data_IF_593026148414
#
_entry.id   IF_593026148414
#
_cell.length_a   1.000
_cell.length_b   1.000
_cell.length_c   1.000
_cell.angle_alpha   90.00
_cell.angle_beta   90.00
_cell.angle_gamma   90.00
#
_symmetry.space_group_name_H-M   'P 1'
#
loop_
_entity.id
_entity.type
_entity.pdbx_description
1 polymer ?
#
# COMPACT_ATOMS: atom_id res chain seq x y z
N UNK A 1 -38.24 -7.17 -10.06
CA UNK A 1 -36.77 -7.85 -9.59
C UNK A 1 -36.19 -6.94 -9.06
N UNK A 2 -35.62 -5.79 -9.76
CA UNK A 2 -35.49 -4.86 -8.75
C UNK A 2 -35.89 -4.18 -7.77
N UNK A 3 -37.34 -3.90 -7.55
CA UNK A 3 -38.19 -3.47 -6.47
C UNK A 3 -38.23 -4.46 -5.87
N UNK A 4 -38.17 -5.72 -5.86
CA UNK A 4 -38.39 -6.72 -4.63
C UNK A 4 -36.83 -6.68 -3.92
N UNK A 5 -35.85 -6.36 -4.48
CA UNK A 5 -34.09 -6.12 -4.44
C UNK A 5 -34.26 -4.44 -3.40
N UNK A 6 -34.88 -4.27 -3.69
CA UNK A 6 -34.73 -2.47 -2.80
C UNK A 6 -35.41 -2.68 -1.31
N UNK A 7 -36.84 -3.86 -1.48
CA UNK A 7 -37.30 -3.72 -1.20
C UNK A 7 -36.74 -4.46 0.34
N UNK A 8 -36.39 -5.68 0.15
CA UNK A 8 -35.35 -6.12 0.73
C UNK A 8 -34.23 -5.81 1.55
N UNK A 9 -33.13 -4.93 0.55
CA UNK A 9 -32.30 -4.14 1.42
C UNK A 9 -31.94 -2.62 1.47
N UNK A 10 -33.55 -2.34 1.40
CA UNK A 10 -33.43 -0.53 1.40
C UNK A 10 -33.60 -0.22 3.20
N UNK A 11 -34.35 -1.31 4.11
CA UNK A 11 -33.81 -1.28 4.98
C UNK A 11 -32.56 -1.04 5.75
N UNK A 12 -31.87 -1.29 5.75
CA UNK A 12 -30.17 -1.23 5.84
C UNK A 12 -29.11 -1.04 5.07
N UNK A 13 -29.56 -0.35 4.19
CA UNK A 13 -28.44 0.02 2.66
C UNK A 13 -28.95 1.55 1.84
N UNK A 14 -28.04 2.23 1.52
CA UNK A 14 -28.75 3.19 0.29
C UNK A 14 -28.47 2.79 -0.80
N UNK A 15 -29.26 2.33 -1.91
CA UNK A 15 -29.59 1.84 -3.22
C UNK A 15 -29.69 2.65 -4.15
N UNK A 16 -28.75 1.89 -5.13
CA UNK A 16 -28.59 2.75 -6.19
C UNK A 16 -29.19 2.06 -7.28
N UNK A 17 -30.13 2.36 -7.98
CA UNK A 17 -30.69 1.53 -9.27
C UNK A 17 -30.00 1.69 -10.46
N UNK A 18 -29.61 0.82 -11.17
CA UNK A 18 -29.31 1.43 -12.70
C UNK A 18 -29.95 -0.04 -13.67
N UNK A 19 -30.62 0.79 -14.54
CA UNK A 19 -31.81 -0.19 -15.74
C UNK A 19 -30.73 -0.71 -16.52
N UNK A 20 -29.56 -0.73 -17.11
CA UNK A 20 -28.78 -1.39 -17.60
C UNK A 20 -26.96 -1.42 -17.60
N UNK A 21 -26.27 -1.87 -18.05
CA UNK A 21 -25.18 -2.43 -17.88
C UNK A 21 -24.43 -0.87 -18.14
N UNK A 22 -24.95 -0.05 -19.11
CA UNK A 22 -24.24 1.36 -19.66
C UNK A 22 -24.31 2.47 -17.94
N UNK A 23 -25.27 2.16 -17.55
CA UNK A 23 -25.94 3.46 -16.07
C UNK A 23 -25.53 2.79 -15.13
N UNK A 24 -24.65 1.34 -14.99
CA UNK A 24 -24.37 0.44 -14.13
C UNK A 24 -22.61 1.16 -14.08
N UNK A 25 -21.91 1.21 -15.16
CA UNK A 25 -20.52 1.74 -15.90
C UNK A 25 -20.39 3.19 -15.28
N UNK A 26 -21.55 4.29 -15.86
CA UNK A 26 -21.64 5.45 -15.19
C UNK A 26 -21.67 5.52 -13.65
N UNK A 27 -22.48 4.59 -12.43
CA UNK A 27 -22.37 5.06 -11.71
C UNK A 27 -21.12 4.56 -10.65
N UNK A 28 -20.31 3.65 -11.41
CA UNK A 28 -19.02 3.17 -11.03
C UNK A 28 -17.73 4.44 -11.25
N UNK A 29 -17.90 4.59 -12.20
CA UNK A 29 -17.36 6.13 -12.48
C UNK A 29 -17.66 7.21 -11.56
N UNK A 30 -18.71 7.22 -11.49
CA UNK A 30 -19.47 8.33 -10.25
C UNK A 30 -18.89 8.29 -8.95
N UNK A 31 -19.13 7.41 -8.35
CA UNK A 31 -19.08 6.72 -6.86
C UNK A 31 -17.65 5.52 -6.32
N UNK A 32 -17.32 5.09 -7.43
CA UNK A 32 -16.23 4.44 -7.38
C UNK A 32 -16.26 3.78 -6.02
N UNK A 33 -15.23 3.38 -5.18
CA UNK A 33 -15.26 2.69 -3.81
C UNK A 33 -16.29 2.89 -3.06
N UNK A 34 -17.16 3.91 -3.29
CA UNK A 34 -18.47 4.40 -2.38
C UNK A 34 -19.24 3.12 -2.39
N UNK A 35 -19.48 2.66 -3.60
CA UNK A 35 -20.44 1.44 -3.69
C UNK A 35 -19.58 0.16 -2.97
N UNK A 36 -20.52 0.02 -1.97
CA UNK A 36 -20.13 -1.58 -1.78
C UNK A 36 -20.03 -2.66 -1.76
N UNK A 37 -21.43 -2.72 -2.82
CA UNK A 37 -21.27 -4.68 -3.48
C UNK A 37 -22.49 -3.82 -4.39
N UNK A 38 -22.60 -4.90 -5.55
CA UNK A 38 -22.91 -4.39 -6.83
C UNK A 38 -23.85 -6.25 -6.84
N UNK A 39 -25.44 -5.65 -7.07
CA UNK A 39 -26.28 -6.76 -7.32
C UNK A 39 -26.36 -6.64 -8.82
N UNK A 40 -25.84 -8.12 -9.74
CA UNK A 40 -25.77 -7.71 -11.28
C UNK A 40 -26.59 -8.83 -11.58
N UNK A 41 -27.71 -8.53 -12.81
CA UNK A 41 -28.47 -9.13 -13.54
C UNK A 41 -27.61 -9.48 -14.89
N UNK A 42 -27.25 -10.90 -15.22
CA UNK A 42 -27.08 -11.44 -16.64
C UNK A 42 -27.83 -10.57 -17.79
N UNK A 43 -29.30 -10.55 -17.93
CA UNK A 43 -29.97 -11.08 -18.89
C UNK A 43 -30.50 -9.23 -18.75
N UNK A 44 -29.95 -8.27 -19.46
CA UNK A 44 -30.05 -6.96 -19.37
C UNK A 44 -29.96 -5.74 -20.67
N UNK A 45 -31.27 -5.05 -20.94
CA UNK A 45 -30.82 -4.16 -22.19
C UNK A 45 -29.80 -3.81 -22.40
N UNK A 46 -29.33 -3.30 -23.61
CA UNK A 46 -28.17 -2.40 -23.79
C UNK A 46 -26.74 -2.75 -23.87
N UNK A 47 -26.25 -3.12 -22.56
CA UNK A 47 -25.37 -3.93 -21.85
C UNK A 47 -25.80 -4.87 -20.60
N UNK A 48 -25.04 -6.57 -21.26
CA UNK A 48 -25.19 -7.44 -20.35
C UNK A 48 -24.31 -7.78 -19.03
N UNK A 49 -25.10 -8.45 -17.96
CA UNK A 49 -24.13 -8.32 -17.20
C UNK A 49 -22.97 -9.08 -17.21
N UNK A 50 -22.00 -9.90 -18.34
CA UNK A 50 -21.06 -10.09 -18.64
C UNK A 50 -20.28 -9.17 -19.06
N UNK A 51 -20.57 -8.29 -19.66
CA UNK A 51 -20.09 -7.59 -20.73
C UNK A 51 -19.68 -5.90 -19.51
N UNK A 52 -20.19 -5.62 -18.45
CA UNK A 52 -20.19 -5.20 -17.43
C UNK A 52 -19.18 -6.08 -16.29
N UNK A 53 -18.95 -7.07 -16.01
CA UNK A 53 -17.73 -7.86 -15.37
C UNK A 53 -16.51 -7.90 -16.18
N UNK A 54 -16.59 -7.62 -17.31
CA UNK A 54 -15.50 -7.23 -18.20
C UNK A 54 -14.96 -6.44 -18.11
N UNK A 55 -15.52 -4.84 -18.02
CA UNK A 55 -15.44 -3.73 -18.19
C UNK A 55 -14.82 -3.66 -16.82
N UNK A 56 -15.09 -4.07 -15.83
CA UNK A 56 -14.68 -4.13 -14.20
C UNK A 56 -13.52 -4.61 -13.86
N UNK A 57 -13.11 -5.80 -14.42
CA UNK A 57 -11.92 -6.43 -14.39
C UNK A 57 -10.67 -5.32 -15.14
N UNK A 58 -11.21 -4.76 -16.45
CA UNK A 58 -10.34 -4.02 -17.17
C UNK A 58 -10.19 -2.66 -16.44
N UNK A 59 -10.42 -2.18 -15.50
CA UNK A 59 -10.77 -0.91 -14.67
C UNK A 59 -10.08 -1.15 -13.32
N UNK A 60 -10.07 -2.60 -12.95
CA UNK A 60 -9.70 -3.24 -11.64
C UNK A 60 -10.62 -2.85 -10.53
N UNK A 61 -11.98 -2.52 -11.34
CA UNK A 61 -12.77 -2.62 -10.11
C UNK A 61 -13.26 -3.35 -9.04
N UNK A 62 -13.08 -4.97 -9.81
CA UNK A 62 -13.52 -5.93 -9.22
C UNK A 62 -12.37 -6.36 -8.38
N UNK A 63 -11.73 -6.24 -7.99
CA UNK A 63 -10.74 -6.12 -6.44
C UNK A 63 -11.70 -5.58 -5.65
N UNK A 64 -11.53 -4.21 -5.76
CA UNK A 64 -12.44 -3.76 -4.22
C UNK A 64 -14.00 -3.70 -4.28
N UNK A 65 -14.41 -4.14 -5.22
CA UNK A 65 -16.14 -3.94 -5.25
C UNK A 65 -16.36 -5.05 -5.77
N UNK A 66 -17.47 -5.65 -4.63
CA UNK A 66 -17.67 -7.33 -4.62
C UNK A 66 -19.05 -6.76 -5.52
N UNK A 67 -19.26 -8.24 -6.48
CA UNK A 67 -19.85 -7.99 -7.02
C UNK A 67 -21.06 -9.68 -7.08
N UNK A 68 -22.47 -9.50 -6.79
CA UNK A 68 -23.39 -10.82 -6.69
C UNK A 68 -24.38 -11.18 -7.81
N UNK A 69 -24.02 -11.39 -8.64
CA UNK A 69 -24.62 -11.96 -9.97
C UNK A 69 -26.22 -12.61 -9.54
N UNK A 70 -26.88 -12.25 -9.90
CA UNK A 70 -28.41 -12.53 -9.84
C UNK A 70 -29.05 -13.31 -11.36
N UNK A 71 -29.33 -14.55 -11.58
CA UNK A 71 -29.96 -14.65 -12.39
C UNK A 71 -30.78 -16.17 -12.58
N UNK A 72 -32.01 -16.14 -13.92
CA UNK A 72 -32.57 -17.05 -14.00
C UNK A 72 -31.59 -18.00 -14.96
N UNK A 73 -30.75 -18.04 -15.39
CA UNK A 73 -29.61 -18.86 -15.68
C UNK A 73 -28.88 -19.75 -14.34
N UNK A 74 -28.74 -20.95 -14.53
CA UNK A 74 -28.49 -21.99 -13.83
C UNK A 74 -27.80 -22.61 -14.43
N UNK A 75 -27.22 -23.05 -15.53
CA UNK A 75 -26.29 -23.93 -16.30
C UNK A 75 -25.16 -23.69 -15.73
N UNK A 76 -24.06 -24.88 -15.38
CA UNK A 76 -23.19 -24.91 -14.65
C UNK A 76 -22.25 -24.08 -15.52
N UNK A 77 -22.05 -24.01 -16.67
CA UNK A 77 -20.86 -23.14 -17.68
C UNK A 77 -21.55 -21.62 -17.55
N UNK A 78 -22.11 -21.08 -17.15
CA UNK A 78 -23.05 -19.71 -17.11
C UNK A 78 -21.89 -19.11 -15.74
N UNK A 79 -22.83 -20.16 -14.71
CA UNK A 79 -22.08 -19.92 -13.18
C UNK A 79 -20.67 -19.85 -13.01
N UNK A 80 -19.74 -21.13 -13.51
CA UNK A 80 -18.27 -20.98 -13.78
C UNK A 80 -17.95 -19.75 -14.65
N UNK A 81 -18.38 -19.81 -16.10
CA UNK A 81 -18.32 -18.59 -16.38
C UNK A 81 -17.96 -16.90 -15.40
N UNK A 82 -19.18 -16.84 -14.67
CA UNK A 82 -19.10 -15.60 -13.94
C UNK A 82 -17.59 -15.89 -12.71
N UNK A 83 -18.19 -16.90 -12.35
CA UNK A 83 -17.01 -17.15 -11.31
C UNK A 83 -15.30 -17.08 -11.86
N UNK A 84 -15.24 -16.98 -12.75
CA UNK A 84 -13.90 -17.14 -13.39
C UNK A 84 -13.68 -15.46 -13.69
N UNK A 85 -14.63 -14.32 -14.10
CA UNK A 85 -14.75 -13.06 -14.40
C UNK A 85 -14.86 -12.86 -12.54
N UNK A 86 -14.70 -13.25 -11.64
CA UNK A 86 -14.55 -12.97 -10.46
C UNK A 86 -15.74 -12.30 -9.39
N UNK A 87 -16.49 -12.68 -9.87
CA UNK A 87 -17.69 -13.07 -9.26
C UNK A 87 -17.25 -13.29 -7.79
N UNK A 88 -18.08 -12.64 -6.77
CA UNK A 88 -17.97 -12.88 -5.15
C UNK A 88 -19.29 -13.94 -4.75
N UNK A 89 -20.17 -13.75 -5.61
CA UNK A 89 -21.20 -14.69 -5.47
C UNK A 89 -22.39 -14.93 -6.58
N UNK A 90 -23.19 -16.35 -6.20
CA UNK A 90 -23.86 -16.11 -7.49
C UNK A 90 -24.98 -16.66 -7.14
N UNK A 91 -26.20 -16.28 -7.36
CA UNK A 91 -28.10 -16.54 -6.84
C UNK A 91 -29.20 -16.40 -7.89
N UNK A 92 -29.29 -18.07 -7.85
CA UNK A 92 -30.43 -18.29 -9.22
C UNK A 92 -31.27 -17.98 -8.61
N UNK A 93 -32.60 -17.38 -9.77
CA UNK A 93 -33.77 -17.42 -9.77
C UNK A 93 -34.56 -18.70 -9.73
N UNK A 94 -35.95 -18.87 -8.80
CA UNK A 94 -36.36 -18.03 -7.67
C UNK A 94 -35.33 -18.22 -6.52
N UNK A 95 -34.82 -17.03 -5.79
CA UNK A 95 -34.52 -16.85 -4.55
C UNK A 95 -35.17 -16.84 -3.44
N UNK A 96 -34.88 -16.69 -2.44
CA UNK A 96 -35.23 -16.77 -0.97
C UNK A 96 -34.80 -15.47 -0.89
N UNK A 97 -35.49 -14.23 -0.14
CA UNK A 97 -35.43 -13.02 0.08
C UNK A 97 -34.21 -13.29 1.32
N UNK A 98 -34.97 -13.68 2.25
CA UNK A 98 -33.62 -14.10 3.66
C UNK A 98 -32.24 -14.85 3.23
N UNK A 99 -32.23 -15.87 2.15
CA UNK A 99 -30.80 -15.91 1.60
C UNK A 99 -30.14 -14.99 0.65
N UNK A 100 -30.62 -13.83 -0.06
CA UNK A 100 -29.85 -12.90 -0.82
C UNK A 100 -29.70 -12.36 0.32
N UNK A 101 -30.57 -11.49 1.10
CA UNK A 101 -29.98 -10.55 2.57
C UNK A 101 -28.83 -10.89 3.35
N UNK A 102 -28.56 -12.15 3.41
CA UNK A 102 -27.63 -13.16 4.36
C UNK A 102 -26.52 -12.96 3.21
N UNK A 103 -26.08 -13.33 1.92
CA UNK A 103 -25.54 -13.53 1.12
C UNK A 103 -24.96 -11.66 1.05
N UNK A 104 -25.38 -11.12 0.60
CA UNK A 104 -25.47 -9.46 0.76
C UNK A 104 -24.57 -8.87 1.71
N UNK A 105 -25.18 -9.17 3.36
CA UNK A 105 -24.88 -8.70 4.37
C UNK A 105 -23.13 -9.46 4.59
N UNK A 106 -23.46 -10.91 3.96
CA UNK A 106 -21.67 -11.81 4.33
C UNK A 106 -20.42 -11.25 3.67
N UNK A 107 -21.15 -10.76 2.65
CA UNK A 107 -19.99 -10.28 1.48
C UNK A 107 -19.52 -8.61 1.94
N UNK A 108 -20.38 -7.94 2.05
CA UNK A 108 -20.21 -6.66 2.10
C UNK A 108 -19.60 -6.63 3.53
N UNK A 109 -19.44 -7.50 4.48
CA UNK A 109 -18.89 -7.75 5.93
C UNK A 109 -17.52 -8.16 5.53
N UNK A 110 -17.14 -9.59 4.91
CA UNK A 110 -16.23 -9.79 4.44
C UNK A 110 -15.03 -8.49 3.64
N UNK A 111 -15.63 -7.81 2.73
CA UNK A 111 -14.76 -6.84 2.21
C UNK A 111 -14.50 -6.07 2.77
N UNK A 112 -15.29 -5.49 3.65
CA UNK A 112 -15.32 -4.21 4.64
C UNK A 112 -14.26 -4.40 5.97
N UNK A 113 -14.07 -5.77 6.46
CA UNK A 113 -12.91 -6.57 6.99
C UNK A 113 -11.99 -6.52 5.87
N UNK A 114 -11.52 -6.86 4.74
CA UNK A 114 -10.58 -6.47 4.37
C UNK A 114 -9.63 -5.10 3.94
N UNK A 115 -10.61 -4.27 3.62
CA UNK A 115 -10.38 -3.31 4.03
C UNK A 115 -9.91 -2.40 4.49
N UNK A 116 -10.37 -2.95 5.93
CA UNK A 116 -9.95 -2.56 7.18
C UNK A 116 -8.19 -3.30 7.42
N UNK A 117 -8.30 -4.02 7.05
CA UNK A 117 -6.81 -4.76 7.54
C UNK A 117 -5.77 -3.98 6.10
N UNK A 118 -6.28 -4.16 5.32
CA UNK A 118 -5.29 -3.53 4.14
C UNK A 118 -4.33 -1.96 4.62
N UNK A 119 -5.50 -1.50 5.08
CA UNK A 119 -5.41 -0.02 5.70
C UNK A 119 -4.52 -0.21 7.14
N UNK A 120 -4.79 -1.28 7.92
CA UNK A 120 -3.97 -1.03 9.11
C UNK A 120 -2.51 -1.72 9.04
N UNK A 121 -2.72 -2.66 7.66
CA UNK A 121 -1.38 -3.03 7.85
C UNK A 121 -0.24 -1.52 6.81
N UNK A 122 -0.98 -1.17 5.84
CA UNK A 122 -0.37 -0.02 5.35
C UNK A 122 0.14 1.34 6.14
N UNK A 123 -0.50 1.53 7.20
CA UNK A 123 -0.44 2.35 9.26
C UNK A 123 0.78 1.75 9.26
N UNK A 124 0.45 0.21 9.61
CA UNK A 124 1.65 -0.10 10.35
C UNK A 124 3.03 -0.20 9.91
N UNK A 125 3.05 -0.23 8.41
CA UNK A 125 4.12 -0.12 7.81
C UNK A 125 4.43 1.32 7.68
N UNK A 126 4.03 2.36 7.70
CA UNK A 126 4.49 3.61 7.81
C UNK A 126 4.40 4.06 9.04
N UNK A 127 4.47 3.81 10.17
CA UNK A 127 4.85 3.85 11.37
C UNK A 127 6.40 3.06 11.91
N UNK A 128 6.29 2.08 11.51
CA UNK A 128 7.52 1.26 11.21
C UNK A 128 8.52 1.81 10.26
N UNK A 129 8.80 2.73 9.46
CA UNK A 129 9.48 3.46 9.20
C UNK A 129 9.93 4.56 9.20
N UNK A 130 8.70 5.21 9.99
CA UNK A 130 9.13 6.25 10.86
C UNK A 130 9.98 6.09 11.95
N UNK A 131 9.31 5.18 12.65
CA UNK A 131 10.57 4.60 14.32
C UNK A 131 11.96 3.81 13.58
N UNK A 132 12.28 3.21 12.53
CA UNK A 132 13.47 3.35 12.19
C UNK A 132 14.21 3.74 11.79
N UNK A 133 13.44 5.36 11.19
CA UNK A 133 14.48 6.75 11.09
C UNK A 133 14.76 7.45 12.35
N UNK A 134 13.49 7.29 12.79
CA UNK A 134 13.58 7.81 14.68
C UNK A 134 14.78 7.01 15.21
N UNK A 135 15.13 6.08 15.38
CA UNK A 135 16.33 5.02 15.92
C UNK A 135 17.59 5.55 15.35
N UNK A 136 17.71 5.42 13.84
CA UNK A 136 18.65 6.03 13.10
C UNK A 136 19.67 7.38 13.57
N UNK A 137 17.96 8.28 13.53
CA UNK A 137 18.79 9.44 13.97
C UNK A 137 19.05 10.06 15.31
N UNK A 138 18.37 9.39 16.30
CA UNK A 138 19.35 8.94 17.58
C UNK A 138 20.21 8.35 17.84
N UNK A 139 20.63 7.29 17.80
CA UNK A 139 21.66 6.39 16.94
C UNK A 139 22.74 7.57 16.74
N UNK A 140 22.89 7.90 15.40
CA UNK A 140 23.60 8.61 15.16
C UNK A 140 24.17 10.37 15.79
N UNK A 141 23.38 10.79 16.61
CA UNK A 141 22.96 11.47 17.32
C UNK A 141 24.21 11.40 18.88
N UNK A 142 23.63 10.40 18.98
CA UNK A 142 24.85 9.77 20.05
C UNK A 142 25.86 9.52 19.94
N UNK A 143 26.35 8.79 18.27
CA UNK A 143 27.95 9.06 18.45
C UNK A 143 28.57 10.01 18.36
N UNK A 144 27.79 11.61 17.57
CA UNK A 144 27.98 12.84 17.30
C UNK A 144 28.36 13.63 18.72
N UNK A 145 27.33 13.46 20.01
CA UNK A 145 27.44 14.03 20.81
C UNK A 145 28.86 13.84 21.40
N UNK A 146 29.11 11.93 21.30
CA UNK A 146 30.38 11.64 21.89
C UNK A 146 31.73 12.16 21.13
N UNK A 147 31.89 12.96 20.12
CA UNK A 147 32.80 12.90 19.25
C UNK A 147 32.97 14.60 19.35
N UNK A 148 31.59 15.32 20.73
CA UNK A 148 31.69 16.98 19.89
C UNK A 148 30.81 17.67 19.03
N UNK A 149 30.56 17.20 18.28
CA UNK A 149 30.17 17.55 17.15
C UNK A 149 28.57 17.74 16.75
N UNK A 150 27.91 18.94 16.52
CA UNK A 150 26.47 18.97 16.62
C UNK A 150 25.90 18.19 15.90
N UNK A 151 24.20 17.42 16.40
CA UNK A 151 23.62 16.79 15.59
C UNK A 151 23.08 17.90 14.20
N UNK A 152 23.32 18.74 14.13
CA UNK A 152 23.25 19.44 12.71
C UNK A 152 23.70 18.72 11.80
N UNK A 153 24.86 18.23 12.40
CA UNK A 153 25.49 17.65 11.51
C UNK A 153 25.37 16.51 10.13
N UNK A 154 24.30 15.70 10.75
CA UNK A 154 23.63 14.12 10.62
C UNK A 154 22.98 14.76 8.77
N UNK A 155 22.01 15.76 9.70
CA UNK A 155 20.82 17.01 9.15
C UNK A 155 21.31 17.00 7.50
N UNK A 156 22.33 17.94 7.70
CA UNK A 156 22.84 18.43 6.91
C UNK A 156 23.70 17.22 5.68
N UNK A 157 24.62 16.44 6.53
CA UNK A 157 24.76 14.76 5.45
C UNK A 157 23.82 14.55 4.66
N UNK A 158 22.00 13.58 5.44
CA UNK A 158 21.38 13.28 4.73
C UNK A 158 20.70 14.22 3.54
N UNK A 159 20.57 15.88 4.12
CA UNK A 159 20.06 16.81 2.96
C UNK A 159 21.08 16.59 1.72
N UNK A 160 22.26 16.72 2.28
CA UNK A 160 23.41 16.99 1.02
C UNK A 160 23.53 15.26 -0.17
N UNK A 161 23.44 14.15 0.80
CA UNK A 161 22.84 12.94 -0.13
C UNK A 161 21.85 13.07 -0.78
N UNK A 162 20.27 13.46 0.00
CA UNK A 162 19.18 13.87 -1.13
C UNK A 162 19.63 13.79 -2.27
N UNK A 163 20.05 15.90 -2.27
CA UNK A 163 20.55 16.68 -3.12
C UNK A 163 21.38 15.85 -4.28
N UNK A 164 22.43 15.52 -3.77
CA UNK A 164 23.13 14.50 -5.14
C UNK A 164 22.34 13.74 -5.74
N UNK A 165 21.68 12.78 -5.44
CA UNK A 165 20.82 11.69 -5.76
C UNK A 165 19.41 12.57 -6.69
N UNK A 166 19.18 13.31 -5.98
CA UNK A 166 17.96 13.43 -7.25
C UNK A 166 19.03 14.09 -8.44
N UNK A 167 20.50 14.46 -8.27
CA UNK A 167 21.27 15.52 -9.36
C UNK A 167 21.64 14.29 -10.56
N UNK A 168 21.94 12.94 -9.76
CA UNK A 168 22.36 11.98 -10.38
C UNK A 168 21.35 11.51 -11.26
N UNK A 169 20.31 11.34 -10.69
CA UNK A 169 18.83 10.50 -11.43
C UNK A 169 18.94 11.61 -12.52
N UNK A 170 18.81 12.53 -12.22
CA UNK A 170 18.41 14.15 -13.57
C UNK A 170 19.64 13.95 -14.85
N UNK A 171 21.11 13.82 -14.42
CA UNK A 171 21.93 13.81 -15.35
C UNK A 171 22.48 12.11 -16.18
N UNK A 172 22.06 11.30 -15.30
CA UNK A 172 22.19 10.13 -15.70
C UNK A 172 21.81 8.79 -15.79
N UNK A 173 20.94 7.98 -16.56
CA UNK A 173 20.31 6.84 -16.53
C UNK A 173 21.23 5.46 -16.11
N UNK A 174 22.66 5.92 -15.56
CA UNK A 174 23.96 4.88 -15.50
C UNK A 174 23.15 4.23 -14.59
N UNK A 175 22.78 4.01 -13.37
CA UNK A 175 22.65 3.69 -12.41
C UNK A 175 21.34 3.65 -12.43
N UNK A 176 20.66 2.34 -11.76
CA UNK A 176 19.11 1.80 -11.41
C UNK A 176 19.04 2.64 -10.18
N UNK A 177 18.37 3.56 -9.72
CA UNK A 177 18.43 4.34 -8.38
C UNK A 177 16.84 4.42 -8.31
N UNK A 178 16.21 3.37 -8.24
CA UNK A 178 14.42 3.93 -7.55
C UNK A 178 14.07 4.65 -6.88
N UNK A 179 12.97 5.08 -6.20
CA UNK A 179 12.87 6.22 -4.99
C UNK A 179 13.00 5.47 -3.82
N UNK A 180 12.89 4.05 -3.61
CA UNK A 180 12.92 3.20 -2.30
C UNK A 180 14.77 3.32 -2.52
N UNK A 181 15.32 2.90 -2.64
CA UNK A 181 17.28 2.76 -3.09
C UNK A 181 17.36 4.08 -2.81
N UNK A 182 16.92 5.31 -3.24
CA UNK A 182 17.42 6.59 -2.74
C UNK A 182 17.17 6.89 -1.47
N UNK A 183 16.13 6.60 -0.83
CA UNK A 183 15.72 7.02 0.63
C UNK A 183 16.63 5.83 1.57
N UNK A 184 16.70 4.51 1.32
CA UNK A 184 17.75 3.65 2.02
C UNK A 184 18.99 4.57 1.69
N UNK A 185 19.69 5.15 0.68
CA UNK A 185 21.05 5.35 0.76
C UNK A 185 21.63 6.56 1.89
N UNK A 186 19.91 7.80 1.51
CA UNK A 186 19.68 8.85 2.59
C UNK A 186 19.93 8.48 3.97
N UNK A 187 19.00 7.64 4.45
CA UNK A 187 19.01 7.19 5.79
C UNK A 187 20.80 6.60 6.45
N UNK A 188 20.84 5.72 4.88
CA UNK A 188 22.81 4.80 5.50
C UNK A 188 23.58 6.04 5.60
N UNK A 189 23.14 6.92 4.77
CA UNK A 189 24.66 8.57 5.35
C UNK A 189 23.91 9.10 6.40
N UNK A 190 23.24 8.78 7.25
CA UNK A 190 23.25 9.12 8.88
C UNK A 190 23.84 8.28 9.82
N UNK A 191 24.17 7.24 9.22
CA UNK A 191 24.94 6.16 9.56
C UNK A 191 26.25 6.02 9.55
N UNK A 192 27.32 7.24 8.69
CA UNK A 192 28.53 7.00 8.31
C UNK A 192 29.40 6.69 9.52
N UNK A 193 29.57 7.02 9.97
CA UNK A 193 30.33 7.90 11.33
C UNK A 193 29.55 6.72 12.66
N UNK A 194 29.17 5.18 12.73
CA UNK A 194 28.02 5.12 14.10
C UNK A 194 29.90 4.14 14.11
N UNK A 195 30.65 4.07 13.65
CA UNK A 195 32.02 3.06 13.84
C UNK A 195 32.65 3.45 14.90
N UNK A 196 32.83 4.82 14.86
CA UNK A 196 32.75 6.03 16.08
C UNK A 196 32.78 5.42 17.61
N UNK A 197 31.75 4.53 17.78
CA UNK A 197 31.74 4.09 18.67
C UNK A 197 32.23 2.54 19.36
N UNK A 198 33.19 2.47 18.43
CA UNK A 198 34.54 1.58 18.98
C UNK A 198 35.77 2.35 18.78
N UNK A 199 35.68 3.44 18.65
CA UNK A 199 37.26 4.16 19.01
C UNK A 199 37.07 5.00 20.33
N UNK A 200 38.33 4.91 21.13
CA UNK A 200 38.63 5.23 22.42
C UNK A 200 38.45 6.46 22.41
N UNK A 201 37.73 7.33 23.83
CA UNK A 201 37.77 8.44 24.09
C UNK A 201 39.34 9.30 24.18
N UNK A 202 40.37 8.41 24.39
CA UNK A 202 41.39 9.03 24.64
C UNK A 202 42.07 9.54 22.79
N UNK A 203 41.28 8.33 21.94
CA UNK A 203 41.82 9.00 20.49
C UNK A 203 40.78 10.31 19.75
N UNK A 204 39.36 9.40 20.30
CA UNK A 204 38.37 9.91 19.28
C UNK A 204 38.40 11.30 20.41
N UNK A 205 38.65 11.94 20.97
CA UNK A 205 38.78 13.23 21.65
C UNK A 205 39.89 13.72 22.20
N UNK A 206 40.97 13.43 21.57
CA UNK A 206 42.12 13.96 21.36
C UNK A 206 42.23 15.21 21.14
N UNK A 207 43.01 16.44 22.51
CA UNK A 207 43.25 17.41 22.45
C UNK A 207 44.50 17.88 21.19
N UNK A 208 44.50 17.85 20.00
CA UNK A 208 45.87 18.05 19.05
C UNK A 208 45.83 16.97 18.04
N UNK A 209 47.20 16.89 17.11
CA UNK A 209 46.74 16.00 16.24
C UNK A 209 47.08 14.25 16.86
N UNK A 210 46.49 13.64 16.23
CA UNK A 210 46.55 12.14 16.18
C UNK A 210 48.23 11.36 15.68
N UNK A 211 48.68 10.55 16.06
CA UNK A 211 49.54 9.79 15.69
C UNK A 211 49.41 9.09 14.72
N UNK A 212 50.78 8.88 14.24
CA UNK A 212 50.21 7.63 12.63
C UNK A 212 49.26 6.40 13.08
N UNK A 213 49.29 6.01 14.17
CA UNK A 213 49.06 4.43 14.72
C UNK A 213 47.93 5.20 14.85
N UNK A 214 47.25 5.94 16.04
CA UNK A 214 45.84 6.62 16.21
C UNK A 214 45.24 7.16 15.26
N UNK A 215 45.78 7.41 13.80
CA UNK A 215 45.12 7.94 13.19
C UNK A 215 44.56 6.52 12.23
N UNK A 216 45.53 5.29 11.83
CA UNK A 216 45.38 4.42 11.71
C UNK A 216 44.25 3.58 12.39
N UNK A 217 44.12 3.51 13.31
CA UNK A 217 42.70 3.04 14.57
C UNK A 217 41.48 3.89 14.22
N UNK A 218 41.59 5.58 14.34
CA UNK A 218 40.88 6.67 14.16
C UNK A 218 40.04 5.97 12.59
N UNK A 219 40.85 5.45 11.25
CA UNK A 219 40.44 5.04 10.42
C UNK A 219 39.07 3.51 10.43
N UNK A 220 39.51 2.45 11.23
CA UNK A 220 38.89 1.67 11.63
C UNK A 220 37.29 2.03 11.39
N UNK A 221 36.63 3.09 11.99
CA UNK A 221 35.39 3.31 12.55
C UNK A 221 34.69 3.00 10.99
N UNK A 222 35.16 3.33 9.93
CA UNK A 222 34.63 2.88 8.23
C UNK A 222 34.52 1.54 8.05
N UNK A 223 35.59 0.75 8.90
CA UNK A 223 35.57 -0.84 7.86
C UNK A 223 34.68 -1.47 9.49
N UNK A 224 34.06 -0.83 10.43
CA UNK A 224 33.06 -1.08 11.07
C UNK A 224 31.86 -1.38 10.43
N UNK A 225 31.55 -0.43 9.74
CA UNK A 225 30.39 -0.14 8.50
C UNK A 225 30.06 -1.78 7.88
N UNK A 226 31.29 -1.92 7.02
CA UNK A 226 31.05 -3.37 5.96
C UNK A 226 30.65 -4.32 6.73
N UNK A 227 30.47 -4.93 7.98
CA UNK A 227 30.17 -6.03 8.73
C UNK A 227 29.20 -5.64 9.71
N UNK A 228 28.36 -4.48 9.07
CA UNK A 228 26.88 -4.30 9.63
C UNK A 228 25.81 -4.79 8.56
#
# INVERSE_FOLDING_TARGET
NRAILAEILGGDYNILEATNGKECLAMLEQYGTGIALILLDIVMPVMDGFAVLSEMNRSHWIEDIPVIMISSEDADTVVRHAYELGVSDYVSRPFDAGVVYRRVFNTIKLYAKQRRLASLVTSQIKEKEKNTQMMISILSEIVEFRNGESGQHVLHIGTLTQRLMERLTQKTDKYDLPPETQELIVMASALHDIGKIAIDDKILNKPGRLTPEEFDLMKTHTLSLIHI
#
